data_IF_183471150581
#
_entry.id   IF_183471150581
#
_cell.length_a   1.000
_cell.length_b   1.000
_cell.length_c   1.000
_cell.angle_alpha   90.00
_cell.angle_beta   90.00
_cell.angle_gamma   90.00
#
_symmetry.space_group_name_H-M   'P 1'
#
loop_
_entity.id
_entity.type
_entity.pdbx_description
1 polymer ?
#
# COMPACT_ATOMS: atom_id res chain seq x y z
N UNK A 1 -7.47 -34.59 10.94
CA UNK A 1 -7.83 -36.04 9.49
C UNK A 1 -6.77 -36.59 9.13
N UNK A 2 -5.91 -37.61 9.80
CA UNK A 2 -4.59 -38.22 8.61
C UNK A 2 -4.51 -38.15 7.27
N UNK A 3 -3.77 -38.33 6.72
CA UNK A 3 -3.50 -37.87 5.21
C UNK A 3 -3.40 -39.68 4.55
N UNK A 4 -4.49 -39.82 3.93
CA UNK A 4 -4.55 -41.61 3.84
C UNK A 4 -3.63 -42.50 3.04
N UNK A 5 -2.98 -41.30 2.28
CA UNK A 5 -1.86 -41.47 1.19
C UNK A 5 -0.32 -41.62 2.08
N UNK A 6 -0.42 -41.92 3.18
CA UNK A 6 0.46 -42.34 4.18
C UNK A 6 0.10 -43.72 4.65
N UNK A 7 -0.69 -43.99 4.53
CA UNK A 7 -1.50 -45.05 5.28
C UNK A 7 -0.82 -46.23 4.25
N UNK A 8 -0.09 -47.38 5.20
CA UNK A 8 0.48 -48.74 4.96
C UNK A 8 -0.12 -49.73 5.17
N UNK A 9 -0.65 -50.63 3.90
CA UNK A 9 -1.42 -51.93 4.10
C UNK A 9 -0.95 -52.70 4.98
N UNK A 10 -1.89 -53.08 6.11
CA UNK A 10 -1.74 -54.38 7.16
C UNK A 10 -0.97 -55.40 6.59
N UNK A 11 0.26 -56.23 7.12
CA UNK A 11 -0.22 -57.34 6.70
C UNK A 11 -1.41 -58.53 7.65
N UNK A 12 -2.76 -59.04 6.91
CA UNK A 12 -3.84 -59.40 7.42
C UNK A 12 -3.46 -61.18 7.45
N UNK A 13 -1.53 -61.33 7.44
CA UNK A 13 -1.52 -63.15 7.80
C UNK A 13 -1.05 -62.68 9.05
N UNK A 14 -0.90 -61.49 9.80
CA UNK A 14 -0.43 -61.63 11.32
C UNK A 14 -1.57 -62.15 12.13
N UNK A 15 -1.13 -62.64 13.59
CA UNK A 15 -1.57 -62.81 14.51
C UNK A 15 -2.64 -61.80 15.28
N UNK A 16 -2.54 -60.71 14.56
CA UNK A 16 -3.63 -59.58 14.75
C UNK A 16 -4.79 -59.19 14.42
N UNK A 17 -4.71 -59.97 13.13
CA UNK A 17 -6.01 -59.68 12.15
C UNK A 17 -5.90 -61.58 11.97
N UNK A 18 -5.78 -62.59 12.69
CA UNK A 18 -6.59 -63.90 13.19
C UNK A 18 -8.19 -64.12 13.10
N UNK A 19 -8.60 -63.43 14.13
CA UNK A 19 -9.56 -63.18 14.24
C UNK A 19 -10.58 -62.87 13.20
N UNK A 20 -10.35 -61.51 12.10
CA UNK A 20 -11.14 -61.24 11.92
C UNK A 20 -10.93 -62.31 10.39
N UNK A 21 -9.87 -62.71 10.12
CA UNK A 21 -9.65 -64.16 9.44
C UNK A 21 -10.55 -64.98 9.57
N UNK A 22 -10.60 -65.64 11.10
CA UNK A 22 -11.88 -66.62 11.44
C UNK A 22 -13.20 -66.23 11.36
N UNK A 23 -13.64 -65.28 11.02
CA UNK A 23 -15.30 -64.95 10.91
C UNK A 23 -15.22 -64.95 9.16
N UNK A 24 -14.38 -64.98 8.53
CA UNK A 24 -14.24 -64.78 7.29
C UNK A 24 -14.01 -66.48 6.68
N UNK A 25 -13.44 -67.46 7.44
CA UNK A 25 -13.41 -68.86 7.28
C UNK A 25 -14.20 -69.18 6.92
N UNK A 26 -14.60 -70.34 5.64
CA UNK A 26 -16.16 -71.28 5.91
C UNK A 26 -15.55 -72.69 5.24
N UNK A 27 -16.48 -73.65 5.00
CA UNK A 27 -16.03 -74.28 4.01
C UNK A 27 -15.76 -74.30 2.50
N UNK A 28 -16.13 -73.02 2.23
CA UNK A 28 -15.07 -72.52 0.50
C UNK A 28 -14.09 -71.73 0.79
N UNK A 29 -14.02 -70.95 2.20
CA UNK A 29 -12.93 -70.24 1.96
C UNK A 29 -11.92 -70.24 3.06
N UNK A 30 -10.38 -70.43 2.91
CA UNK A 30 -9.47 -70.77 3.76
C UNK A 30 -8.68 -69.26 3.77
N UNK A 31 -8.09 -69.99 4.71
CA UNK A 31 -7.18 -68.53 5.85
C UNK A 31 -6.60 -67.93 4.55
N UNK A 32 -5.74 -67.90 3.79
CA UNK A 32 -5.06 -66.84 2.99
C UNK A 32 -6.06 -66.32 2.10
N UNK A 33 -7.83 -66.89 1.81
CA UNK A 33 -8.34 -66.34 0.96
C UNK A 33 -9.21 -65.35 1.78
N UNK A 34 -9.16 -65.83 2.96
CA UNK A 34 -9.91 -64.74 4.52
C UNK A 34 -8.71 -63.82 4.25
N UNK A 35 -7.51 -63.83 3.94
CA UNK A 35 -6.38 -62.46 4.28
C UNK A 35 -6.53 -61.74 3.15
N UNK A 36 -7.21 -62.45 2.02
CA UNK A 36 -6.80 -61.54 0.85
C UNK A 36 -8.37 -60.77 0.27
N UNK A 37 -9.43 -61.37 1.01
CA UNK A 37 -11.00 -60.73 0.94
C UNK A 37 -10.40 -59.09 1.94
N UNK A 38 -9.50 -59.78 2.99
CA UNK A 38 -9.64 -58.25 3.81
C UNK A 38 -8.59 -57.06 3.31
N UNK A 39 -7.29 -57.59 2.33
CA UNK A 39 -6.47 -56.92 1.42
C UNK A 39 -7.29 -55.82 0.53
N UNK A 40 -8.47 -56.44 0.32
CA UNK A 40 -8.96 -56.21 -1.32
C UNK A 40 -10.13 -55.18 -0.32
N UNK A 41 -10.87 -55.57 1.14
CA UNK A 41 -11.52 -54.39 1.75
C UNK A 41 -10.63 -53.43 2.21
N UNK A 42 -9.91 -53.61 2.47
CA UNK A 42 -8.85 -52.61 3.06
C UNK A 42 -8.20 -51.35 1.71
N UNK A 43 -8.03 -52.32 0.35
CA UNK A 43 -7.85 -50.97 -0.57
C UNK A 43 -8.70 -50.40 -1.36
N UNK A 44 -10.08 -50.82 -1.54
CA UNK A 44 -11.23 -50.44 -1.80
C UNK A 44 -11.45 -49.03 -0.46
N UNK A 45 -11.57 -49.29 0.59
CA UNK A 45 -11.48 -48.04 1.56
C UNK A 45 -10.68 -47.02 1.72
N UNK A 46 -9.49 -48.06 1.36
CA UNK A 46 -8.47 -46.74 1.46
C UNK A 46 -8.02 -45.48 0.15
N UNK A 47 -8.54 -45.88 -1.34
CA UNK A 47 -8.82 -45.54 -1.94
C UNK A 47 -10.33 -44.41 -1.55
N UNK A 48 -10.94 -44.60 -1.30
CA UNK A 48 -12.20 -43.98 -0.75
C UNK A 48 -12.05 -42.59 0.23
N UNK A 49 -11.04 -43.21 1.01
CA UNK A 49 -10.50 -41.89 1.93
C UNK A 49 -9.51 -41.20 1.48
N UNK A 50 -8.90 -41.58 0.30
CA UNK A 50 -8.36 -40.58 -0.66
C UNK A 50 -8.95 -40.06 -1.29
N UNK A 51 -9.55 -40.28 -2.02
CA UNK A 51 -10.58 -39.70 -2.91
C UNK A 51 -11.28 -38.39 -1.75
N UNK A 52 -12.19 -38.93 -0.82
CA UNK A 52 -12.70 -37.90 0.12
C UNK A 52 -11.71 -36.76 0.73
N UNK A 53 -10.30 -37.40 0.60
CA UNK A 53 -9.01 -36.43 1.30
C UNK A 53 -8.95 -35.70 -0.08
N UNK A 54 -8.85 -35.89 -0.99
CA UNK A 54 -8.68 -34.64 -2.40
C UNK A 54 -9.61 -33.70 -2.43
N UNK A 55 -11.60 -34.03 -2.33
CA UNK A 55 -12.22 -33.65 -2.23
C UNK A 55 -11.85 -32.69 -1.25
N UNK A 56 -11.52 -32.83 0.40
CA UNK A 56 -11.48 -31.77 1.27
C UNK A 56 -10.74 -30.80 1.06
N UNK A 57 -8.98 -31.20 0.64
CA UNK A 57 -8.09 -30.17 0.34
C UNK A 57 -8.54 -29.35 -1.33
N UNK A 58 -9.42 -29.87 -2.37
CA UNK A 58 -9.71 -28.95 -3.06
C UNK A 58 -10.48 -28.06 -2.56
N UNK A 59 -11.67 -28.64 -1.70
CA UNK A 59 -12.28 -27.57 -1.53
C UNK A 59 -11.70 -26.31 0.02
N UNK A 60 -10.85 -27.17 0.68
CA UNK A 60 -9.77 -26.19 1.50
C UNK A 60 -8.89 -24.75 0.45
N UNK A 61 -8.44 -25.35 -0.68
CA UNK A 61 -8.13 -24.34 -1.49
C UNK A 61 -8.81 -23.57 -2.01
N UNK A 62 -10.06 -24.02 -2.80
CA UNK A 62 -10.92 -23.09 -3.23
C UNK A 62 -11.70 -21.84 -2.15
N UNK A 63 -11.95 -22.39 -0.75
CA UNK A 63 -11.99 -21.55 0.37
C UNK A 63 -10.90 -20.18 -0.06
N UNK A 64 -10.02 -20.82 0.39
CA UNK A 64 -8.73 -20.27 0.55
C UNK A 64 -8.91 -18.95 -0.40
N UNK A 65 -9.00 -19.35 -2.07
CA UNK A 65 -8.98 -18.74 -3.25
C UNK A 65 -9.99 -17.35 -2.88
N UNK A 66 -11.30 -18.17 -2.45
CA UNK A 66 -12.41 -17.07 -2.57
C UNK A 66 -12.07 -16.35 -1.23
N UNK A 67 -11.37 -16.38 -0.18
CA UNK A 67 -11.76 -15.12 0.95
C UNK A 67 -10.32 -14.41 0.45
N UNK A 68 -9.44 -15.17 -0.59
CA UNK A 68 -8.33 -14.17 -0.80
C UNK A 68 -8.58 -13.23 -1.75
N UNK A 69 -10.11 -13.26 -2.82
CA UNK A 69 -10.19 -12.59 -3.30
C UNK A 69 -11.06 -11.30 -2.84
N UNK A 70 -11.88 -12.11 -1.90
CA UNK A 70 -12.72 -11.02 -0.94
C UNK A 70 -11.82 -10.60 -0.67
N UNK A 71 -11.01 -10.31 0.55
CA UNK A 71 -9.94 -9.30 0.87
C UNK A 71 -9.62 -8.68 0.05
N UNK A 72 -9.23 -9.01 -1.16
CA UNK A 72 -8.74 -7.90 -2.56
C UNK A 72 -9.91 -7.23 -2.33
N UNK A 73 -11.38 -7.66 -2.93
CA UNK A 73 -12.26 -6.30 -3.16
C UNK A 73 -12.61 -5.67 -1.94
N UNK A 74 -12.39 -5.71 -0.88
CA UNK A 74 -12.80 -5.47 0.40
C UNK A 74 -11.73 -4.01 0.72
N UNK A 75 -10.41 -4.57 0.52
CA UNK A 75 -9.61 -3.24 0.41
C UNK A 75 -9.40 -2.39 -0.54
N UNK A 76 -9.71 -2.78 -1.82
CA UNK A 76 -9.72 -1.97 -2.89
C UNK A 76 -11.49 -1.28 -2.50
N UNK A 77 -12.27 -1.66 -1.86
CA UNK A 77 -13.31 -1.04 -1.92
C UNK A 77 -12.95 -0.13 -0.36
N UNK A 78 -12.27 -0.13 0.78
CA UNK A 78 -11.84 0.73 1.28
C UNK A 78 -10.69 1.80 0.94
N UNK A 79 -10.09 1.22 -0.26
CA UNK A 79 -9.25 2.47 -1.00
C UNK A 79 -9.86 3.59 -1.03
N UNK A 80 -11.15 3.25 -2.06
CA UNK A 80 -11.95 4.13 -2.70
C UNK A 80 -12.82 5.10 -1.50
N UNK A 81 -13.50 4.47 -0.91
CA UNK A 81 -14.12 5.21 0.00
C UNK A 81 -12.97 6.32 1.30
N UNK A 82 -11.88 5.94 1.34
CA UNK A 82 -10.82 6.66 1.85
C UNK A 82 -10.48 7.91 0.80
N UNK A 83 -10.44 7.86 -0.14
CA UNK A 83 -9.97 8.54 -1.40
C UNK A 83 -11.29 9.38 -1.14
N UNK A 84 -12.10 8.82 -1.43
CA UNK A 84 -13.42 10.02 -1.27
C UNK A 84 -14.07 10.85 -0.36
N UNK A 85 -13.22 10.00 0.92
CA UNK A 85 -13.59 10.72 2.22
C UNK A 85 -12.50 11.76 2.29
N UNK A 86 -11.17 11.53 1.74
CA UNK A 86 -10.11 12.44 1.62
C UNK A 86 -10.33 13.85 0.56
N UNK A 87 -11.07 13.44 -0.70
CA UNK A 87 -11.66 14.69 -1.30
C UNK A 87 -12.80 15.65 -0.70
N UNK A 88 -13.83 14.62 -0.50
CA UNK A 88 -15.40 15.33 0.13
C UNK A 88 -14.44 16.12 1.44
N UNK A 89 -13.09 15.82 2.16
CA UNK A 89 -13.01 16.88 3.35
C UNK A 89 -12.00 17.95 2.28
N UNK A 90 -11.75 17.17 1.40
CA UNK A 90 -10.41 18.58 1.00
C UNK A 90 -11.63 20.15 0.41
N UNK A 91 -12.31 19.40 -0.41
CA UNK A 91 -13.06 20.55 -0.77
C UNK A 91 -14.28 21.61 0.27
N UNK A 92 -14.41 20.51 1.12
CA UNK A 92 -15.25 21.14 2.32
C UNK A 92 -14.07 22.23 3.15
N UNK A 93 -13.23 21.82 3.18
CA UNK A 93 -12.10 22.50 3.59
C UNK A 93 -11.58 24.00 2.40
N UNK A 94 -11.72 23.52 1.38
CA UNK A 94 -11.27 24.63 0.45
C UNK A 94 -13.09 26.05 0.27
N UNK A 95 -13.60 25.46 0.64
CA UNK A 95 -14.90 25.42 0.02
C UNK A 95 -15.09 26.62 1.69
N UNK A 96 -14.67 26.45 3.43
CA UNK A 96 -14.67 26.88 4.17
C UNK A 96 -13.45 28.13 4.34
N UNK A 97 -12.06 27.76 3.92
CA UNK A 97 -11.18 28.77 3.63
C UNK A 97 -10.88 29.58 2.48
N UNK A 98 -11.85 29.20 1.74
CA UNK A 98 -11.70 30.14 0.21
C UNK A 98 -10.54 31.18 -0.09
N UNK A 99 -10.53 32.28 0.66
CA UNK A 99 -9.20 32.76 1.46
C UNK A 99 -8.11 32.62 1.03
N UNK A 100 -7.68 31.39 1.81
CA UNK A 100 -6.39 30.82 2.07
C UNK A 100 -6.09 30.29 0.64
N UNK A 101 -7.48 29.51 -0.10
CA UNK A 101 -6.81 28.79 -1.47
C UNK A 101 -7.61 29.59 -2.56
N UNK A 102 -7.15 30.93 -2.33
CA UNK A 102 -7.30 31.73 -3.60
C UNK A 102 -5.96 31.77 -4.41
N UNK A 103 -5.99 32.06 -5.68
CA UNK A 103 -4.62 32.02 -6.34
C UNK A 103 -3.92 33.15 -6.23
N UNK A 104 -3.03 32.80 -5.59
CA UNK A 104 -2.09 33.93 -5.13
C UNK A 104 -1.92 34.66 -6.67
N UNK A 105 -1.81 35.83 -6.93
CA UNK A 105 -2.00 36.79 -8.23
C UNK A 105 -0.30 36.62 -7.78
N UNK A 106 0.29 35.88 -8.97
CA UNK A 106 2.01 36.43 -9.11
C UNK A 106 1.71 37.13 -10.21
N UNK A 107 1.93 38.45 -9.29
CA UNK A 107 2.60 39.76 -9.50
C UNK A 107 4.01 39.71 -9.78
N UNK A 108 4.26 39.87 -10.91
CA UNK A 108 5.61 40.11 -11.52
C UNK A 108 6.74 40.03 -10.60
N UNK A 109 7.78 39.64 -10.11
CA UNK A 109 8.63 40.24 -9.04
C UNK A 109 9.03 41.61 -10.00
N UNK A 110 8.93 42.54 -9.30
CA UNK A 110 9.75 43.99 -9.50
C UNK A 110 10.25 44.01 -10.75
N UNK A 111 10.36 43.71 -12.15
CA UNK A 111 11.90 43.24 -13.12
C UNK A 111 12.54 44.48 -13.18
N UNK A 112 11.87 45.97 -12.55
CA UNK A 112 12.33 47.38 -12.29
C UNK A 112 13.75 47.11 -11.70
N UNK A 113 14.94 48.63 -12.06
CA UNK A 113 15.71 48.61 -10.58
C UNK A 113 15.05 49.22 -9.56
N UNK A 114 15.09 48.23 -8.91
CA UNK A 114 14.94 49.37 -7.34
C UNK A 114 15.68 50.33 -7.06
N UNK A 115 14.68 51.44 -7.11
CA UNK A 115 15.11 53.04 -6.80
C UNK A 115 15.52 52.94 -5.28
N UNK A 116 17.34 52.63 -5.01
CA UNK A 116 17.28 53.44 -3.66
C UNK A 116 17.77 54.35 -3.56
N UNK A 117 16.88 55.26 -2.76
CA UNK A 117 17.52 56.61 -3.05
C UNK A 117 18.88 56.58 -1.90
N UNK A 118 19.33 58.09 -2.38
CA UNK A 118 21.19 57.89 -1.97
C UNK A 118 21.20 58.48 -0.58
N UNK A 119 22.50 58.05 0.40
CA UNK A 119 22.44 58.83 1.49
C UNK A 119 21.72 60.43 1.90
N UNK A 120 21.85 61.40 1.19
CA UNK A 120 20.99 62.10 1.37
C UNK A 120 20.14 62.28 1.11
N UNK A 121 19.57 62.09 0.08
CA UNK A 121 17.59 61.93 0.47
C UNK A 121 17.35 61.07 1.85
N UNK A 122 18.17 60.41 1.83
CA UNK A 122 17.66 59.28 3.54
C UNK A 122 17.70 59.94 4.66
N UNK A 123 18.85 61.09 4.84
CA UNK A 123 19.01 62.18 5.56
C UNK A 123 18.18 62.91 5.85
N UNK A 124 17.92 63.48 4.53
CA UNK A 124 16.62 64.41 4.13
C UNK A 124 15.40 63.95 5.18
N UNK A 125 15.02 62.90 4.27
CA UNK A 125 14.00 62.25 5.27
C UNK A 125 13.78 62.15 6.31
N UNK A 126 14.75 61.51 7.34
CA UNK A 126 15.09 61.18 8.60
C UNK A 126 14.53 62.76 9.20
N UNK A 127 15.23 63.58 9.13
CA UNK A 127 14.95 65.08 9.23
C UNK A 127 13.56 65.52 8.98
N UNK A 128 12.68 65.06 8.54
CA UNK A 128 11.71 65.64 7.80
C UNK A 128 11.78 66.75 6.78
N UNK A 129 12.45 67.05 6.70
CA UNK A 129 13.75 67.66 5.54
C UNK A 129 12.74 67.95 3.92
N UNK A 130 12.42 69.11 3.37
CA UNK A 130 12.32 68.73 2.06
C UNK A 130 13.09 68.47 0.80
N UNK A 131 12.71 67.48 0.34
CA UNK A 131 13.55 66.64 -0.76
C UNK A 131 12.71 66.54 -2.15
N UNK A 132 13.29 67.17 -3.20
CA UNK A 132 13.01 67.26 -4.24
C UNK A 132 12.88 66.06 -5.08
N UNK A 133 11.98 65.35 -5.68
CA UNK A 133 12.03 64.05 -6.34
C UNK A 133 12.93 63.74 -7.60
N UNK A 134 13.50 65.11 -7.93
CA UNK A 134 14.90 64.69 -9.10
C UNK A 134 15.58 64.24 -8.40
N UNK A 135 15.72 63.44 -6.97
CA UNK A 135 16.63 62.39 -6.38
C UNK A 135 16.26 61.33 -5.98
N UNK A 136 15.12 60.92 -6.74
CA UNK A 136 14.55 59.81 -6.97
C UNK A 136 14.83 58.65 -7.95
N UNK A 137 15.10 59.85 -9.22
CA UNK A 137 15.27 59.26 -10.90
C UNK A 137 16.28 58.50 -11.25
N UNK A 138 16.26 58.01 -12.08
CA UNK A 138 17.17 56.52 -12.17
C UNK A 138 18.49 57.37 -12.85
N UNK A 139 18.22 58.66 -13.43
CA UNK A 139 19.35 59.00 -14.52
C UNK A 139 20.88 59.29 -13.80
N UNK A 140 20.71 59.34 -12.66
CA UNK A 140 21.47 60.32 -11.54
C UNK A 140 22.26 59.30 -10.38
N UNK A 141 21.87 58.32 -10.13
CA UNK A 141 21.63 57.13 -9.65
C UNK A 141 23.67 56.31 -9.81
N UNK A 142 23.33 56.37 -11.29
CA UNK A 142 25.15 56.36 -11.69
C UNK A 142 25.89 57.50 -11.53
N UNK A 143 25.77 58.94 -11.28
CA UNK A 143 26.07 60.00 -11.24
C UNK A 143 26.60 60.21 -9.74
N UNK A 144 25.75 59.99 -8.81
CA UNK A 144 25.88 60.24 -7.76
C UNK A 144 27.11 59.25 -7.25
N UNK A 145 27.23 58.13 -7.76
CA UNK A 145 28.32 56.98 -7.12
C UNK A 145 29.56 57.72 -7.63
N UNK A 146 29.44 58.05 -8.83
CA UNK A 146 30.87 58.77 -9.36
C UNK A 146 31.52 60.04 -8.77
N UNK A 147 30.59 60.94 -8.33
CA UNK A 147 31.15 62.24 -7.33
C UNK A 147 31.58 61.59 -5.89
N UNK A 148 31.11 60.58 -5.43
CA UNK A 148 32.02 59.99 -3.59
C UNK A 148 33.11 58.96 -4.15
N UNK A 149 33.60 58.49 -5.31
CA UNK A 149 35.09 58.16 -6.02
C UNK A 149 36.08 59.28 -6.23
N UNK A 150 35.64 60.71 -6.30
CA UNK A 150 36.81 61.82 -6.74
C UNK A 150 37.16 61.87 -5.53
N UNK A 151 36.86 61.99 -4.50
CA UNK A 151 37.05 62.71 -2.95
C UNK A 151 38.04 61.49 -1.57
N UNK A 152 38.24 61.13 -2.09
CA UNK A 152 39.39 60.19 -1.29
C UNK A 152 41.01 60.46 -2.43
N UNK A 153 41.55 61.49 -1.52
CA UNK A 153 43.11 61.80 -1.93
C UNK A 153 43.89 60.67 -1.58
N UNK A 154 45.27 60.05 -1.66
CA UNK A 154 45.92 59.27 -1.85
C UNK A 154 46.63 59.16 -0.55
#
# INVERSE_FOLDING_TARGET
MENPNLASQPDFTTEDYQEACLQLINNAVNNQQAANILVTLWVLNNDKEKLNWQAYKEQEAQRALEEAEQAKEEHVELQCCRLEEVETAQVEEQKKNRVKHAPICKVGVPTGPINIPSPYTVCKLKKGEYCELYFFINVRLAEAESVMTMSRPP
#
